data_IF_464236396891
#
_entry.id   IF_464236396891
#
_cell.length_a   1.000
_cell.length_b   1.000
_cell.length_c   1.000
_cell.angle_alpha   90.00
_cell.angle_beta   90.00
_cell.angle_gamma   90.00
#
_symmetry.space_group_name_H-M   'P 1'
#
loop_
_entity.id
_entity.type
_entity.pdbx_description
1 polymer ?
#
# COMPACT_ATOMS: atom_id res chain seq x y z
N UNK A 1 -12.62 -10.12 -7.69
CA UNK A 1 -11.83 -11.01 -6.53
C UNK A 1 -10.54 -11.06 -6.86
N UNK A 2 -9.72 -10.64 -5.97
CA UNK A 2 -8.00 -10.36 -6.62
C UNK A 2 -7.65 -11.89 -7.01
N UNK A 3 -6.98 -11.86 -7.82
CA UNK A 3 -5.62 -12.97 -7.92
C UNK A 3 -5.27 -13.96 -7.17
N UNK A 4 -5.18 -13.74 -6.05
CA UNK A 4 -4.93 -14.31 -4.43
C UNK A 4 -5.36 -14.97 -4.53
N UNK A 5 -6.99 -14.81 -4.65
CA UNK A 5 -7.97 -15.87 -4.53
C UNK A 5 -7.97 -17.51 -5.19
N UNK A 6 -7.07 -17.31 -6.86
CA UNK A 6 -6.37 -18.32 -7.51
C UNK A 6 -5.74 -19.50 -7.16
N UNK A 7 -4.94 -19.59 -6.36
CA UNK A 7 -3.68 -19.61 -5.81
C UNK A 7 -4.37 -20.86 -5.22
N UNK A 8 -3.78 -22.69 -5.59
CA UNK A 8 -4.15 -23.47 -5.16
C UNK A 8 -3.16 -24.15 -4.24
N UNK A 9 -1.93 -23.74 -3.94
CA UNK A 9 -0.91 -24.50 -3.62
C UNK A 9 -0.53 -23.84 -1.99
N UNK A 10 -1.30 -23.01 -1.33
CA UNK A 10 -0.55 -22.25 -0.22
C UNK A 10 -0.26 -23.33 0.64
N UNK A 11 -0.71 -24.37 0.40
CA UNK A 11 -0.21 -25.48 1.70
C UNK A 11 1.11 -26.22 1.44
N UNK A 12 1.89 -25.35 0.31
CA UNK A 12 3.33 -25.92 0.88
C UNK A 12 4.25 -24.36 1.02
N UNK A 13 3.51 -23.61 1.55
CA UNK A 13 4.56 -22.71 2.19
C UNK A 13 4.38 -22.45 3.83
N UNK A 14 5.01 -21.47 4.01
CA UNK A 14 4.40 -20.88 5.68
C UNK A 14 3.68 -19.77 6.02
N UNK A 15 4.12 -19.24 4.74
CA UNK A 15 3.11 -17.77 4.94
C UNK A 15 2.60 -16.86 3.51
N UNK A 16 1.69 -16.53 3.91
CA UNK A 16 0.84 -16.02 2.19
C UNK A 16 1.94 -14.56 2.13
N UNK A 17 2.62 -14.36 0.94
CA UNK A 17 2.89 -13.16 0.42
C UNK A 17 2.06 -12.39 -0.41
N UNK A 18 2.05 -11.23 0.08
CA UNK A 18 1.31 -10.05 -0.68
C UNK A 18 1.84 -9.24 -1.32
N UNK A 19 2.07 -8.78 -2.85
CA UNK A 19 2.08 -7.17 -3.03
C UNK A 19 0.98 -6.72 -2.87
N UNK A 20 0.67 -5.42 -2.16
CA UNK A 20 -0.45 -4.97 -1.54
C UNK A 20 -0.60 -3.42 -2.26
N UNK A 21 -0.30 -3.61 -3.23
CA UNK A 21 -0.19 -2.01 -4.46
C UNK A 21 -2.06 -1.97 -4.49
N UNK A 22 -3.00 -2.23 -3.06
CA UNK A 22 -4.39 -1.90 -3.78
C UNK A 22 -4.64 -0.14 -4.27
N UNK A 23 -5.47 -0.11 -4.83
CA UNK A 23 -6.36 1.01 -5.29
C UNK A 23 -6.93 1.66 -4.31
N UNK A 24 -6.79 2.19 -3.80
CA UNK A 24 -7.73 3.31 -2.42
C UNK A 24 -8.41 3.84 -2.53
N UNK A 25 -9.91 3.73 -3.04
CA UNK A 25 -10.52 4.32 -3.93
C UNK A 25 -11.42 5.87 -2.26
N UNK A 26 -11.22 7.07 -2.45
CA UNK A 26 -11.79 7.67 -1.72
C UNK A 26 -12.18 8.83 -2.22
N UNK A 27 -12.75 9.57 -0.89
CA UNK A 27 -13.73 10.53 -2.27
C UNK A 27 -13.22 11.88 -2.80
N UNK A 28 -12.14 12.28 -2.64
CA UNK A 28 -10.92 12.89 -2.94
C UNK A 28 -9.46 12.71 -3.04
N UNK A 29 -8.34 13.29 -4.03
CA UNK A 29 -7.45 12.79 -3.68
C UNK A 29 -6.16 13.18 -3.06
N UNK A 30 -6.84 14.35 -1.87
CA UNK A 30 -5.86 14.56 -0.28
C UNK A 30 -6.54 14.01 0.37
N UNK A 31 -6.82 13.14 0.88
CA UNK A 31 -7.36 11.58 1.98
C UNK A 31 -6.65 11.85 3.01
N UNK A 32 -7.57 12.49 4.22
CA UNK A 32 -7.14 11.99 5.49
C UNK A 32 -6.82 10.46 5.85
N UNK A 33 -6.42 10.45 6.66
CA UNK A 33 -5.72 9.13 7.34
C UNK A 33 -7.13 7.95 7.35
N UNK A 34 -8.15 8.90 8.28
CA UNK A 34 -9.22 7.92 8.65
C UNK A 34 -9.69 7.37 7.48
N UNK A 35 -9.85 8.46 6.13
CA UNK A 35 -10.32 8.85 5.11
C UNK A 35 -9.53 6.99 4.34
N UNK A 36 -8.45 7.03 4.21
CA UNK A 36 -7.69 5.82 3.72
C UNK A 36 -7.44 4.58 4.30
N UNK A 37 -7.87 4.66 5.46
CA UNK A 37 -8.45 3.24 6.44
C UNK A 37 -9.82 2.58 5.99
N UNK A 38 -10.69 3.73 6.22
CA UNK A 38 -12.05 3.38 5.15
C UNK A 38 -11.96 2.50 4.02
N UNK A 39 -11.13 3.33 3.13
CA UNK A 39 -10.60 2.56 1.75
C UNK A 39 -10.14 1.26 1.83
N UNK A 40 -9.08 1.05 2.83
CA UNK A 40 -8.48 -0.46 3.49
C UNK A 40 -9.32 -1.39 3.72
N UNK A 41 -10.51 -0.92 4.56
CA UNK A 41 -11.63 -2.13 5.17
C UNK A 41 -12.12 -2.94 4.12
N UNK A 42 -12.54 -2.43 3.04
CA UNK A 42 -13.14 -3.11 1.92
C UNK A 42 -12.02 -4.59 1.66
N UNK A 43 -11.06 -4.34 1.87
CA UNK A 43 -10.28 -5.60 1.43
C UNK A 43 -9.86 -6.80 2.76
N UNK A 44 -9.99 -5.97 3.87
CA UNK A 44 -9.93 -6.82 5.55
C UNK A 44 -10.49 -8.30 5.15
N UNK A 45 -11.29 -8.22 4.87
CA UNK A 45 -12.80 -9.55 4.73
C UNK A 45 -12.11 -10.11 3.79
N UNK A 46 -12.09 -9.85 2.52
CA UNK A 46 -10.97 -10.88 1.65
C UNK A 46 -9.70 -12.05 2.39
N UNK A 47 -8.99 -10.40 2.48
CA UNK A 47 -7.29 -10.98 3.63
C UNK A 47 -8.09 -11.96 5.03
N UNK A 48 -9.10 -11.82 5.18
CA UNK A 48 -8.71 -12.30 6.42
C UNK A 48 -9.32 -13.88 6.00
N UNK A 49 -10.38 -14.05 5.31
CA UNK A 49 -11.11 -15.23 4.68
C UNK A 49 -9.53 -15.90 4.07
N UNK A 50 -8.75 -15.52 3.12
CA UNK A 50 -7.89 -16.20 2.11
C UNK A 50 -6.85 -16.72 3.53
N UNK A 51 -6.32 -15.81 5.10
CA UNK A 51 -5.92 -16.40 5.93
C UNK A 51 -6.48 -17.44 6.73
N UNK A 52 -7.58 -17.75 6.86
CA UNK A 52 -8.55 -18.46 7.62
C UNK A 52 -8.99 -20.12 6.90
N UNK A 53 -8.59 -19.78 5.23
CA UNK A 53 -9.07 -20.63 4.29
C UNK A 53 -8.17 -21.95 4.47
N UNK A 54 -6.71 -21.37 3.96
CA UNK A 54 -5.51 -21.70 4.30
C UNK A 54 -4.90 -22.19 5.56
N UNK A 55 -5.53 -21.61 6.50
CA UNK A 55 -5.12 -21.30 7.99
C UNK A 55 -3.46 -21.17 8.33
N UNK A 56 -2.96 -19.75 7.75
CA UNK A 56 -1.50 -19.07 7.20
C UNK A 56 -1.88 -17.89 7.59
N UNK A 57 -0.95 -17.27 7.98
CA UNK A 57 -0.77 -15.94 7.99
C UNK A 57 -0.42 -15.21 6.78
N UNK A 58 -0.78 -13.84 6.99
CA UNK A 58 -0.56 -12.81 5.42
C UNK A 58 0.37 -11.84 6.77
N UNK A 59 1.38 -11.90 5.03
CA UNK A 59 2.60 -10.79 5.08
C UNK A 59 2.47 -10.11 3.77
N UNK A 60 2.63 -8.95 4.25
CA UNK A 60 3.03 -8.10 2.77
C UNK A 60 4.52 -8.17 2.60
N UNK A 61 4.57 -8.65 1.68
CA UNK A 61 5.96 -9.14 0.15
C UNK A 61 6.51 -7.82 0.27
N UNK A 62 5.22 -6.63 -0.40
CA UNK A 62 5.43 -5.42 -0.66
C UNK A 62 4.36 -4.65 0.02
N UNK A 63 4.54 -3.21 -0.40
CA UNK A 63 3.90 -2.27 -0.14
C UNK A 63 4.58 -0.85 0.13
N UNK A 64 4.20 0.27 -0.67
CA UNK A 64 5.22 1.58 -0.64
C UNK A 64 3.72 2.30 -1.12
N UNK A 65 4.45 3.62 -1.23
CA UNK A 65 3.62 5.12 -1.47
C UNK A 65 4.44 5.62 -1.98
N UNK A 66 4.93 6.42 -3.14
CA UNK A 66 5.42 7.12 -3.25
C UNK A 66 5.00 8.47 -3.13
N UNK A 67 5.94 9.58 -2.95
CA UNK A 67 5.78 11.37 -2.07
C UNK A 67 5.10 12.05 -3.55
N UNK A 68 3.89 11.20 -4.13
CA UNK A 68 3.41 11.82 -5.06
C UNK A 68 2.33 12.40 -4.79
N UNK A 69 1.23 12.91 -5.56
CA UNK A 69 -0.21 13.05 -5.38
C UNK A 69 -1.07 12.09 -5.77
N UNK A 70 -2.19 11.66 -5.06
CA UNK A 70 -3.34 10.77 -5.01
C UNK A 70 -2.60 9.44 -4.99
N UNK A 71 -1.33 8.93 -4.06
CA UNK A 71 -0.68 7.78 -3.90
C UNK A 71 -1.12 6.68 -3.47
N UNK A 72 -2.43 7.18 -2.57
CA UNK A 72 -3.20 5.89 -2.06
C UNK A 72 -3.79 5.04 -3.03
N UNK A 73 -4.67 6.30 -3.99
CA UNK A 73 -5.67 5.33 -5.10
C UNK A 73 -4.83 4.51 -6.11
N UNK A 74 -3.34 5.29 -6.74
CA UNK A 74 -2.45 4.87 -7.23
C UNK A 74 -1.19 4.72 -6.98
N UNK A 75 -0.92 3.47 -6.49
CA UNK A 75 0.15 2.68 -5.67
C UNK A 75 1.09 2.16 -6.14
N UNK A 76 0.93 2.39 -7.55
CA UNK A 76 1.71 1.53 -8.82
C UNK A 76 1.81 2.43 -9.93
N UNK A 77 1.52 3.86 -9.70
CA UNK A 77 2.09 4.14 -11.00
C UNK A 77 3.00 5.66 -10.54
N UNK A 78 4.13 5.15 -10.58
CA UNK A 78 5.16 5.68 -10.80
C UNK A 78 5.14 7.26 -11.61
N UNK A 79 4.30 7.72 -12.59
CA UNK A 79 3.99 8.55 -13.54
C UNK A 79 3.12 9.51 -13.41
N UNK A 80 1.68 9.88 -12.89
CA UNK A 80 0.39 10.50 -12.64
C UNK A 80 0.52 11.48 -12.47
N UNK A 81 1.62 12.24 -13.33
CA UNK A 81 1.47 14.15 -13.19
C UNK A 81 0.38 14.82 -14.09
N UNK A 82 -0.52 15.36 -13.33
CA UNK A 82 -0.25 16.85 -12.86
C UNK A 82 -1.35 17.49 -12.10
N UNK A 83 -1.28 18.18 -10.89
CA UNK A 83 -2.36 19.22 -11.32
C UNK A 83 -2.61 19.97 -12.32
N UNK A 84 -1.40 20.97 -13.11
CA UNK A 84 -1.57 21.82 -14.06
C UNK A 84 -0.29 22.30 -14.66
N UNK A 85 0.55 22.39 -13.75
CA UNK A 85 2.25 22.96 -13.81
C UNK A 85 3.32 22.18 -12.63
N UNK A 86 3.57 20.79 -13.06
CA UNK A 86 4.20 20.30 -12.74
C UNK A 86 6.14 20.11 -13.30
N UNK A 87 6.38 21.12 -14.09
CA UNK A 87 7.69 21.12 -15.03
C UNK A 87 8.84 21.34 -14.36
N UNK A 88 8.75 21.71 -12.79
CA UNK A 88 9.75 21.51 -12.51
C UNK A 88 9.48 20.01 -10.84
N UNK A 89 10.31 19.17 -11.45
CA UNK A 89 10.03 17.83 -9.77
C UNK A 89 10.28 18.23 -8.54
N UNK A 90 10.95 19.38 -8.07
CA UNK A 90 11.08 20.05 -6.95
C UNK A 90 10.25 20.50 -6.52
N UNK A 91 8.60 20.96 -7.08
CA UNK A 91 7.49 21.24 -6.73
C UNK A 91 5.96 20.75 -6.64
N UNK A 92 6.77 19.36 -6.49
CA UNK A 92 5.77 18.39 -6.83
C UNK A 92 5.66 17.04 -5.35
N UNK A 93 6.22 17.28 -4.78
CA UNK A 93 6.34 16.60 -3.66
C UNK A 93 5.41 16.51 -2.22
N UNK A 94 4.73 15.59 -2.58
CA UNK A 94 3.50 15.68 -1.59
C UNK A 94 3.50 14.49 -0.18
N UNK A 95 4.58 14.80 0.71
CA UNK A 95 4.53 14.26 2.03
C UNK A 95 4.17 13.20 2.87
N UNK A 96 3.44 14.73 3.20
CA UNK A 96 1.95 14.36 3.86
C UNK A 96 0.72 13.38 3.53
N UNK A 97 0.52 13.71 2.28
CA UNK A 97 0.01 12.35 2.00
C UNK A 97 0.55 11.02 1.74
N UNK A 98 1.83 10.66 1.07
CA UNK A 98 3.10 9.34 1.92
C UNK A 98 2.47 8.99 3.06
N UNK A 99 2.95 10.08 4.25
CA UNK A 99 2.99 9.76 5.26
C UNK A 99 1.33 9.05 5.73
N UNK A 100 0.62 9.83 5.36
CA UNK A 100 -0.34 9.43 6.00
C UNK A 100 -1.15 8.26 4.97
N UNK A 101 -0.62 7.48 4.13
CA UNK A 101 -1.25 6.21 3.95
C UNK A 101 -0.25 5.20 4.67
N UNK A 102 1.00 5.43 4.57
CA UNK A 102 1.75 4.80 5.83
C UNK A 102 0.93 4.10 6.93
N UNK A 103 0.68 5.35 7.47
CA UNK A 103 -0.01 5.30 9.30
C UNK A 103 -1.42 4.69 9.07
N UNK A 104 -2.30 4.79 7.67
CA UNK A 104 -3.74 3.98 7.27
C UNK A 104 -3.21 2.78 7.50
N UNK A 105 -2.36 2.39 6.46
CA UNK A 105 -2.28 1.07 6.54
C UNK A 105 -1.81 0.33 7.44
N UNK A 106 -0.49 0.84 8.79
CA UNK A 106 -0.57 0.71 9.90
C UNK A 106 -1.90 0.42 10.97
N UNK A 107 -2.83 1.44 10.75
CA UNK A 107 -3.85 1.62 11.82
C UNK A 107 -4.70 0.32 11.28
N UNK A 108 -4.57 0.36 9.89
CA UNK A 108 -5.54 -0.83 9.36
C UNK A 108 -5.58 -2.19 9.72
N UNK A 109 -3.99 -2.74 9.69
CA UNK A 109 -3.59 -3.95 9.89
C UNK A 109 -2.60 -4.72 11.00
N UNK A 110 -1.86 -3.88 11.96
CA UNK A 110 -1.25 -3.71 13.15
C UNK A 110 -1.49 -5.00 14.21
N UNK A 111 -3.20 -4.41 14.34
CA UNK A 111 -3.57 -5.36 15.52
C UNK A 111 -4.71 -6.84 15.15
N UNK A 112 -4.52 -6.70 13.73
CA UNK A 112 -5.22 -8.10 13.14
C UNK A 112 -4.61 -9.53 13.39
N UNK A 113 -4.95 -10.65 14.01
CA UNK A 113 -4.58 -11.86 14.64
C UNK A 113 -3.48 -12.35 13.24
N UNK A 114 -4.50 -12.46 12.15
CA UNK A 114 -3.62 -13.15 10.88
C UNK A 114 -2.55 -12.21 10.51
N UNK A 115 -2.43 -11.06 10.79
CA UNK A 115 -1.07 -10.06 10.04
C UNK A 115 -0.08 -10.15 10.82
N UNK A 116 1.09 -10.88 9.61
CA UNK A 116 2.21 -10.85 10.41
C UNK A 116 3.21 -10.01 10.04
N UNK A 117 2.84 -8.89 9.27
CA UNK A 117 3.73 -7.73 9.21
C UNK A 117 3.89 -7.23 7.04
N UNK A 118 4.73 -6.26 7.79
CA UNK A 118 5.20 -5.61 6.19
C UNK A 118 6.72 -5.21 5.54
N UNK A 119 6.78 -5.91 4.63
CA UNK A 119 8.19 -5.39 3.86
C UNK A 119 7.96 -4.01 3.22
N UNK A 120 8.58 -2.78 3.84
CA UNK A 120 8.16 -1.58 3.17
C UNK A 120 8.85 -1.66 1.85
N UNK A 121 8.07 -1.14 0.80
CA UNK A 121 9.23 -0.66 -0.69
C UNK A 121 9.07 0.67 -0.42
N UNK A 122 10.43 1.09 -0.86
CA UNK A 122 11.62 0.71 -0.72
C UNK A 122 12.66 1.81 -0.21
N UNK A 123 13.80 0.89 0.19
CA UNK A 123 14.93 1.56 0.85
C UNK A 123 16.42 1.37 -0.33
N UNK A 124 16.88 2.27 -0.93
CA UNK A 124 17.96 2.19 -2.17
C UNK A 124 19.28 2.24 -1.18
N UNK A 125 20.08 1.70 -1.79
CA UNK A 125 21.42 1.75 -0.89
C UNK A 125 21.97 2.33 -1.06
N UNK A 126 21.98 3.82 -2.32
CA UNK A 126 22.70 4.87 -2.49
C UNK A 126 21.59 5.48 -1.12
N UNK A 127 22.82 6.53 -0.53
CA UNK A 127 22.40 7.46 0.68
C UNK A 127 21.88 8.75 0.06
N UNK A 128 22.32 9.15 -1.40
CA UNK A 128 22.10 10.40 -1.51
C UNK A 128 20.27 9.80 -2.50
N UNK A 129 20.19 8.75 -2.69
CA UNK A 129 18.27 8.60 -3.32
C UNK A 129 17.19 8.86 -1.97
N UNK A 130 16.28 9.21 -2.38
CA UNK A 130 14.74 9.84 -1.56
C UNK A 130 14.90 10.97 -1.36
N UNK A 131 14.96 11.85 -2.36
CA UNK A 131 14.82 13.21 -2.66
C UNK A 131 13.20 13.66 -3.91
N UNK A 132 12.95 14.63 -4.30
CA UNK A 132 11.60 14.77 -4.64
C UNK A 132 11.40 14.01 -5.99
N UNK A 133 12.00 12.65 -6.30
CA UNK A 133 11.88 11.75 -7.76
C UNK A 133 11.99 10.26 -6.74
N UNK A 134 11.42 10.50 -5.74
CA UNK A 134 10.89 9.22 -4.47
C UNK A 134 9.44 8.90 -4.82
#
# INVERSE_FOLDING_TARGET
MGIQCSIQWFNAIDKIGIDAYYHLQTSNDNATVDEIVIAWQQFVPLLDNLAKQWNKPIIFVEIGYTSAYNTHAHPDHMELLAYDDCSVWALCVFLKEQANSYEAAYRTFWNLEWFDGIFWWLWRTDPWDGHSSD
#
